data_IF_265059397666
#
_entry.id   IF_265059397666
#
_cell.length_a   1.000
_cell.length_b   1.000
_cell.length_c   1.000
_cell.angle_alpha   90.00
_cell.angle_beta   90.00
_cell.angle_gamma   90.00
#
_symmetry.space_group_name_H-M   'P 1'
#
loop_
_entity.id
_entity.type
_entity.pdbx_description
1 polymer ?
#
# COMPACT_ATOMS: atom_id res chain seq x y z
N UNK A 1 32.63 -19.16 9.99
CA UNK A 1 31.95 -18.35 9.16
C UNK A 1 30.60 -18.67 10.14
N UNK A 2 29.91 -17.59 10.50
CA UNK A 2 28.43 -18.08 11.37
C UNK A 2 27.59 -18.02 10.55
N UNK A 3 26.23 -18.53 11.26
CA UNK A 3 25.04 -18.59 10.52
C UNK A 3 24.64 -16.68 10.02
N UNK A 4 25.25 -16.63 11.19
CA UNK A 4 24.13 -14.66 11.11
C UNK A 4 25.05 -14.21 9.64
N UNK A 5 26.48 -13.94 9.79
CA UNK A 5 27.32 -13.69 8.60
C UNK A 5 26.92 -14.39 7.48
N UNK A 6 26.47 -15.22 7.46
CA UNK A 6 25.86 -16.29 6.49
C UNK A 6 24.43 -15.04 6.08
N UNK A 7 23.68 -15.19 6.86
CA UNK A 7 22.43 -14.97 6.62
C UNK A 7 22.65 -12.92 5.73
N UNK A 8 23.29 -12.39 6.49
CA UNK A 8 23.11 -11.43 5.87
C UNK A 8 23.88 -10.78 4.90
N UNK A 9 24.85 -12.23 4.14
CA UNK A 9 25.63 -11.76 2.80
C UNK A 9 24.40 -12.34 1.89
N UNK A 10 23.62 -13.42 1.97
CA UNK A 10 22.21 -14.13 1.18
C UNK A 10 21.71 -13.06 1.18
N UNK A 11 21.25 -11.87 2.47
CA UNK A 11 20.02 -10.90 2.32
C UNK A 11 20.65 -10.03 1.55
N UNK A 12 21.95 -9.40 1.65
CA UNK A 12 22.59 -8.64 0.95
C UNK A 12 22.28 -8.76 -0.94
N UNK A 13 22.74 -10.13 -1.30
CA UNK A 13 22.79 -10.71 -2.60
C UNK A 13 21.00 -10.55 -2.91
N UNK A 14 19.96 -11.16 -2.17
CA UNK A 14 19.03 -10.83 -2.74
C UNK A 14 18.30 -9.33 -3.00
N UNK A 15 18.76 -8.12 -1.77
CA UNK A 15 18.29 -6.84 -1.77
C UNK A 15 19.11 -6.49 -3.43
N UNK A 16 20.62 -6.78 -3.48
CA UNK A 16 21.32 -6.26 -4.84
C UNK A 16 20.88 -6.69 -5.78
N UNK A 17 20.20 -7.69 -6.39
CA UNK A 17 19.71 -8.25 -6.98
C UNK A 17 18.29 -8.00 -7.46
N UNK A 18 17.72 -7.38 -6.41
CA UNK A 18 16.41 -6.79 -6.73
C UNK A 18 15.98 -5.81 -7.50
N UNK A 19 14.91 -6.11 -8.51
CA UNK A 19 14.64 -5.08 -9.52
C UNK A 19 16.10 -4.85 -10.29
N UNK A 20 16.97 -6.10 -10.72
CA UNK A 20 18.06 -5.43 -11.57
C UNK A 20 18.12 -5.55 -13.26
N UNK A 21 17.26 -6.42 -13.29
CA UNK A 21 16.50 -6.64 -14.88
C UNK A 21 14.88 -5.83 -14.95
N UNK A 22 14.65 -5.03 -15.86
CA UNK A 22 13.27 -4.57 -15.94
C UNK A 22 12.70 -5.53 -16.61
N UNK A 23 11.15 -5.64 -15.58
CA UNK A 23 10.39 -6.70 -16.48
C UNK A 23 9.80 -5.54 -17.40
N UNK A 24 9.34 -6.79 -18.16
CA UNK A 24 8.72 -6.89 -19.84
C UNK A 24 7.14 -6.21 -19.41
N UNK A 25 6.54 -5.22 -20.54
CA UNK A 25 5.20 -4.80 -20.25
C UNK A 25 4.15 -6.08 -20.46
N UNK A 26 4.01 -6.91 -21.03
CA UNK A 26 3.67 -8.24 -21.07
C UNK A 26 3.88 -9.12 -19.83
N UNK A 27 4.77 -9.73 -19.43
CA UNK A 27 5.10 -10.29 -18.37
C UNK A 27 4.39 -9.52 -17.08
N UNK A 28 4.41 -7.57 -17.09
CA UNK A 28 3.97 -7.21 -15.76
C UNK A 28 2.65 -6.76 -16.03
N UNK A 29 1.91 -7.52 -17.02
CA UNK A 29 0.61 -7.29 -17.09
C UNK A 29 0.33 -8.49 -16.72
N UNK A 30 0.55 -10.10 -17.48
CA UNK A 30 -0.14 -11.32 -17.42
C UNK A 30 0.66 -11.85 -15.19
N UNK A 31 1.64 -11.01 -14.91
CA UNK A 31 1.79 -11.37 -13.62
C UNK A 31 1.42 -10.04 -12.67
N UNK A 32 0.39 -9.00 -13.19
CA UNK A 32 -0.15 -8.12 -12.14
C UNK A 32 -1.01 -8.20 -10.98
N UNK A 33 -1.93 -9.56 -10.97
CA UNK A 33 -2.82 -10.03 -10.36
C UNK A 33 -2.18 -10.85 -8.91
N UNK A 34 -1.10 -12.05 -9.33
CA UNK A 34 -0.38 -12.44 -8.69
C UNK A 34 0.23 -11.46 -7.70
N UNK A 35 1.31 -10.53 -8.16
CA UNK A 35 2.35 -9.54 -7.57
C UNK A 35 1.13 -8.59 -6.47
N UNK A 36 0.16 -8.55 -7.26
CA UNK A 36 -1.00 -7.62 -6.11
C UNK A 36 -1.31 -8.55 -5.01
N UNK A 37 -1.64 -9.52 -4.86
CA UNK A 37 -1.85 -10.76 -3.83
C UNK A 37 -1.07 -10.90 -3.01
N UNK A 38 0.19 -11.05 -3.27
CA UNK A 38 1.89 -11.00 -2.76
C UNK A 38 2.39 -9.72 -1.84
N UNK A 39 1.69 -8.58 -2.44
CA UNK A 39 2.08 -7.42 -2.02
C UNK A 39 1.13 -7.30 -1.02
N UNK A 40 -0.30 -7.67 -1.22
CA UNK A 40 -1.25 -7.28 0.07
C UNK A 40 -0.75 -8.26 1.44
N UNK A 41 -0.10 -9.29 0.61
CA UNK A 41 0.01 -10.58 2.39
C UNK A 41 1.48 -9.91 2.74
N UNK A 42 2.18 -9.24 2.08
CA UNK A 42 3.39 -9.01 2.61
C UNK A 42 2.92 -7.60 3.62
N UNK A 43 2.13 -6.34 2.94
CA UNK A 43 1.38 -5.79 3.82
C UNK A 43 0.38 -6.22 4.71
N UNK A 44 0.10 -7.36 5.05
CA UNK A 44 -1.18 -7.93 5.94
C UNK A 44 -2.16 -7.33 5.51
N UNK A 45 -2.27 -6.80 4.48
CA UNK A 45 -4.04 -6.44 3.76
C UNK A 45 -4.82 -7.34 3.25
N UNK A 46 -3.96 -8.50 3.05
CA UNK A 46 -5.04 -9.25 2.41
C UNK A 46 -6.57 -9.75 3.22
N UNK A 47 -6.65 -9.81 4.58
CA UNK A 47 -7.87 -9.42 5.00
C UNK A 47 -8.93 -8.43 4.73
N UNK A 48 -7.91 -7.54 4.61
CA UNK A 48 -9.17 -6.12 4.22
C UNK A 48 -9.35 -5.68 2.86
N UNK A 49 -8.59 -6.46 1.70
CA UNK A 49 -9.26 -6.16 0.47
C UNK A 49 -9.32 -7.42 -0.42
N UNK A 50 -9.22 -8.53 -0.01
CA UNK A 50 -9.93 -9.41 -1.02
C UNK A 50 -11.37 -10.40 -0.10
N UNK A 51 -12.02 -9.59 0.94
CA UNK A 51 -13.03 -10.68 1.85
C UNK A 51 -13.82 -9.57 1.85
N UNK A 52 -13.91 -8.27 1.22
CA UNK A 52 -15.41 -7.46 1.74
C UNK A 52 -15.84 -7.79 0.38
N UNK A 53 -17.41 -8.06 0.09
CA UNK A 53 -17.73 -8.34 -0.75
C UNK A 53 -18.35 -7.02 -1.24
N UNK A 54 -18.33 -6.18 -0.50
CA UNK A 54 -18.80 -4.58 -0.79
C UNK A 54 -17.96 -4.23 0.63
N UNK A 55 -16.87 -3.29 0.42
CA UNK A 55 -16.48 -2.31 0.99
C UNK A 55 -17.58 -1.29 1.02
N UNK A 56 -18.10 -0.51 2.25
CA UNK A 56 -18.98 0.58 2.29
C UNK A 56 -18.73 1.70 1.55
N UNK A 57 -19.40 2.74 0.57
CA UNK A 57 -18.60 3.74 0.43
C UNK A 57 -18.03 4.62 1.51
N UNK A 58 -17.03 5.45 1.21
CA UNK A 58 -16.44 6.01 2.29
C UNK A 58 -17.24 7.25 2.48
N UNK A 59 -17.80 7.35 3.47
CA UNK A 59 -18.49 9.18 3.79
C UNK A 59 -17.78 9.70 4.78
N UNK A 60 -16.74 10.52 3.90
CA UNK A 60 -15.58 11.25 4.50
C UNK A 60 -16.66 12.79 5.41
N UNK A 61 -15.93 13.21 5.97
CA UNK A 61 -16.96 14.63 6.65
C UNK A 61 -16.25 15.30 6.98
N UNK A 62 -16.00 16.43 6.17
CA UNK A 62 -15.61 18.04 6.44
C UNK A 62 -15.53 18.49 8.05
N UNK A 63 -14.61 19.14 8.05
CA UNK A 63 -14.72 19.64 9.37
C UNK A 63 -14.55 21.42 9.28
N UNK A 64 -14.05 21.42 7.96
CA UNK A 64 -14.05 23.00 7.55
C UNK A 64 -12.99 22.54 6.19
N UNK A 65 -12.74 24.74 5.64
CA UNK A 65 -12.68 24.85 4.65
C UNK A 65 -11.44 26.48 5.05
N UNK A 66 -10.39 26.09 4.33
CA UNK A 66 -9.20 27.23 4.70
C UNK A 66 -9.08 27.58 3.26
N UNK A 67 -9.38 29.18 3.33
CA UNK A 67 -9.14 29.69 1.68
C UNK A 67 -7.59 30.26 2.04
N UNK A 68 -7.04 30.56 0.67
CA UNK A 68 -5.72 30.46 -0.03
C UNK A 68 -5.64 30.96 -1.58
N UNK A 69 -4.75 32.07 -1.67
CA UNK A 69 -4.62 32.96 -3.33
C UNK A 69 -4.64 31.68 -4.02
N UNK A 70 -5.72 31.14 -4.70
CA UNK A 70 -5.21 30.57 -5.78
C UNK A 70 -5.81 28.83 -5.68
N UNK A 71 -6.86 28.65 -4.00
CA UNK A 71 -6.41 27.21 -3.68
C UNK A 71 -7.24 27.39 -2.56
N UNK A 72 -7.81 26.32 -1.95
CA UNK A 72 -8.70 26.15 -0.82
C UNK A 72 -8.22 24.74 -0.17
N UNK A 73 -8.09 24.80 1.24
CA UNK A 73 -7.98 23.02 1.61
C UNK A 73 -9.21 22.80 2.32
N UNK A 74 -9.24 21.61 1.99
CA UNK A 74 -10.95 20.96 2.86
C UNK A 74 -10.66 20.12 3.69
N UNK A 75 -10.40 20.52 5.21
CA UNK A 75 -9.88 19.35 6.38
C UNK A 75 -11.55 18.38 6.36
N UNK A 76 -10.96 16.87 6.27
CA UNK A 76 -12.22 15.83 6.35
C UNK A 76 -11.30 14.82 7.19
N UNK A 77 -12.07 14.04 7.74
CA UNK A 77 -11.98 12.77 8.34
C UNK A 77 -12.87 11.50 7.85
N UNK A 78 -12.70 10.18 7.67
CA UNK A 78 -13.57 9.34 7.44
C UNK A 78 -13.20 8.04 8.34
N UNK A 79 -14.36 7.29 8.36
CA UNK A 79 -14.40 5.60 9.14
C UNK A 79 -13.43 5.15 8.28
N UNK A 80 -12.12 4.17 8.26
CA UNK A 80 -11.22 3.26 7.79
C UNK A 80 -11.61 1.82 7.63
N UNK A 81 -11.92 1.95 9.14
CA UNK A 81 -12.31 0.21 9.50
C UNK A 81 -13.37 0.98 10.79
N UNK A 82 -14.13 -0.08 11.24
CA UNK A 82 -14.91 -0.09 12.25
C UNK A 82 -14.08 0.83 13.69
N UNK A 83 -14.46 2.17 13.95
CA UNK A 83 -13.59 2.94 14.90
C UNK A 83 -12.60 3.22 14.42
N UNK A 84 -11.72 3.10 13.67
CA UNK A 84 -10.97 3.76 13.24
C UNK A 84 -10.95 5.01 12.41
N UNK A 85 -10.87 6.29 12.37
CA UNK A 85 -10.62 7.27 11.65
C UNK A 85 -8.95 7.82 11.24
N UNK A 86 -9.86 8.14 10.06
CA UNK A 86 -8.48 8.78 9.28
C UNK A 86 -8.70 10.25 8.83
N UNK A 87 -7.55 11.35 9.13
CA UNK A 87 -7.70 12.60 8.72
C UNK A 87 -7.18 13.19 7.58
N UNK A 88 -8.06 13.86 6.41
CA UNK A 88 -7.02 14.40 5.52
C UNK A 88 -7.05 15.84 5.67
N UNK A 89 -6.54 16.41 4.17
CA UNK A 89 -6.67 18.07 3.60
C UNK A 89 -6.15 18.31 2.34
#
# INVERSE_FOLDING_TARGET
>A
MNIFAYLCREARKITDNSLKEPMDFEELSKTRNERLRSFLEMLGLEAYSMKTDERPPVEAKETGTIERNGYKIEKLFFESLPKLYVTGN
#
